data_IF_832493151209
#
_entry.id   IF_832493151209
#
_cell.length_a   1.000
_cell.length_b   1.000
_cell.length_c   1.000
_cell.angle_alpha   90.00
_cell.angle_beta   90.00
_cell.angle_gamma   90.00
#
_symmetry.space_group_name_H-M   'P 1'
#
loop_
_entity.id
_entity.type
_entity.pdbx_description
1 polymer ?
#
# COMPACT_ATOMS: atom_id res chain seq x y z
N UNK A 1 -7.14 -5.71 -13.22
CA UNK A 1 -6.56 -6.13 -11.72
C UNK A 1 -7.76 -6.76 -10.93
N UNK A 2 -7.16 -7.96 -10.75
CA UNK A 2 -7.73 -8.94 -9.86
C UNK A 2 -8.09 -7.89 -8.67
N UNK A 3 -9.11 -8.65 -8.15
CA UNK A 3 -9.26 -8.48 -6.35
C UNK A 3 -10.26 -10.29 -6.09
N UNK A 4 -9.31 -10.46 -4.86
CA UNK A 4 -9.59 -11.94 -4.28
C UNK A 4 -10.32 -11.40 -2.91
N UNK A 5 -10.78 -12.29 -2.58
CA UNK A 5 -12.06 -12.48 -1.92
C UNK A 5 -11.68 -13.52 -0.60
N UNK A 6 -10.95 -13.22 0.87
CA UNK A 6 -11.23 -14.50 1.43
C UNK A 6 -12.25 -14.16 2.82
N UNK A 7 -13.22 -13.19 2.48
CA UNK A 7 -14.75 -13.08 3.47
C UNK A 7 -14.03 -11.95 4.20
N UNK A 8 -13.42 -11.90 5.23
CA UNK A 8 -12.79 -10.66 5.70
C UNK A 8 -12.03 -9.82 5.29
N UNK A 9 -11.42 -10.11 4.02
CA UNK A 9 -10.70 -9.76 3.73
C UNK A 9 -10.66 -9.17 1.92
N UNK A 10 -10.22 -8.89 1.44
CA UNK A 10 -10.24 -8.14 0.23
C UNK A 10 -8.96 -7.58 -0.48
N UNK A 11 -8.42 -8.15 -1.24
CA UNK A 11 -6.51 -7.88 -1.58
C UNK A 11 -6.80 -7.69 -3.38
N UNK A 12 -5.46 -7.24 -3.47
CA UNK A 12 -5.33 -7.34 -4.69
C UNK A 12 -3.42 -7.40 -5.11
N UNK A 13 -2.92 -8.24 -5.81
CA UNK A 13 -1.69 -7.93 -5.78
C UNK A 13 -0.83 -7.57 -7.25
N UNK A 14 -0.65 -6.43 -7.46
CA UNK A 14 -0.09 -5.85 -8.44
C UNK A 14 1.77 -5.81 -8.47
N UNK A 15 1.87 -6.00 -9.31
CA UNK A 15 3.43 -7.28 -9.30
C UNK A 15 4.02 -5.80 -10.25
N UNK A 16 5.41 -5.51 -8.64
CA UNK A 16 6.62 -4.88 -9.47
C UNK A 16 6.45 -3.51 -9.84
N UNK A 17 6.62 -3.87 -11.37
CA UNK A 17 6.18 -2.26 -11.75
C UNK A 17 4.88 -1.59 -12.42
N UNK A 18 3.95 -2.38 -11.43
CA UNK A 18 2.50 -2.24 -12.09
C UNK A 18 2.48 -1.03 -10.50
N UNK A 19 3.24 -0.85 -10.05
CA UNK A 19 3.45 0.50 -8.34
C UNK A 19 3.30 1.65 -9.13
N UNK A 20 3.75 1.80 -10.45
CA UNK A 20 4.38 3.43 -11.03
C UNK A 20 3.19 3.94 -11.49
N UNK A 21 2.26 3.37 -12.02
CA UNK A 21 0.69 3.04 -13.11
C UNK A 21 0.07 3.54 -11.23
N UNK A 22 -0.30 4.73 -11.26
CA UNK A 22 -1.93 4.80 -10.08
C UNK A 22 -2.90 3.92 -10.85
N UNK A 23 -3.22 4.27 -12.24
CA UNK A 23 -4.40 3.39 -12.27
C UNK A 23 -4.92 2.09 -12.10
N UNK A 24 -3.62 1.51 -11.71
CA UNK A 24 -3.76 0.09 -10.93
C UNK A 24 -4.03 -0.18 -9.88
N UNK A 25 -3.74 0.57 -9.00
CA UNK A 25 -4.25 0.51 -7.60
C UNK A 25 -5.45 1.17 -7.34
N UNK A 26 -5.88 1.99 -8.09
CA UNK A 26 -6.67 2.48 -7.81
C UNK A 26 -8.13 2.34 -8.38
N UNK A 27 -7.77 1.09 -9.56
CA UNK A 27 -8.92 0.24 -10.23
C UNK A 27 -9.10 -0.63 -8.68
N UNK A 28 -8.23 -1.70 -8.81
CA UNK A 28 -8.39 -2.87 -7.68
C UNK A 28 -8.71 -1.67 -6.08
N UNK A 29 -8.94 -1.02 -5.49
CA UNK A 29 -9.38 -0.70 -5.07
C UNK A 29 -11.06 0.14 -5.14
N UNK A 30 -11.15 0.66 -5.94
CA UNK A 30 -12.61 0.75 -6.56
C UNK A 30 -13.44 -0.80 -6.76
N UNK A 31 -12.76 -1.51 -6.96
CA UNK A 31 -13.49 -3.19 -7.37
C UNK A 31 -13.41 -3.68 -5.40
N UNK A 32 -13.22 -2.91 -4.45
CA UNK A 32 -13.28 -3.21 -3.51
C UNK A 32 -12.09 -3.98 -2.40
N UNK A 33 -10.73 -4.03 -3.12
CA UNK A 33 -9.46 -4.26 -2.56
C UNK A 33 -9.25 -3.29 -1.29
N UNK A 34 -9.03 -3.81 0.28
CA UNK A 34 -8.90 -3.77 1.59
C UNK A 34 -7.14 -3.03 1.93
N UNK A 35 -6.47 -3.82 1.15
CA UNK A 35 -5.11 -4.00 1.14
C UNK A 35 -4.15 -4.46 -0.58
N UNK A 36 -3.32 -4.02 -0.14
CA UNK A 36 -2.17 -3.80 -1.69
C UNK A 36 -1.19 -4.75 -1.51
N UNK A 37 -0.92 -5.99 -2.27
CA UNK A 37 0.42 -5.81 -2.10
C UNK A 37 1.22 -6.47 -3.39
N UNK A 38 2.28 -6.12 -3.02
CA UNK A 38 3.51 -5.33 -4.15
C UNK A 38 4.61 -6.52 -3.71
N UNK A 39 5.04 -7.31 -3.74
CA UNK A 39 5.92 -8.48 -4.63
C UNK A 39 6.76 -7.98 -5.33
N UNK A 40 8.00 -7.89 -5.35
CA UNK A 40 8.95 -7.23 -5.95
C UNK A 40 10.31 -7.57 -6.24
N UNK A 41 11.29 -7.01 -7.24
CA UNK A 41 12.58 -7.01 -7.04
C UNK A 41 13.27 -5.79 -7.83
N UNK A 42 13.66 -5.26 -6.62
CA UNK A 42 14.15 -3.65 -6.54
C UNK A 42 15.74 -3.60 -6.28
N UNK A 43 16.05 -2.87 -7.29
CA UNK A 43 17.91 -2.96 -7.03
C UNK A 43 18.26 -1.80 -6.07
N UNK A 44 19.21 -1.72 -5.06
CA UNK A 44 19.47 -0.55 -4.04
C UNK A 44 19.60 0.45 -4.35
N UNK A 45 19.60 1.14 -5.81
CA UNK A 45 19.39 2.28 -6.40
C UNK A 45 17.81 2.57 -6.20
N UNK A 46 17.14 1.66 -6.67
CA UNK A 46 15.27 1.95 -6.61
C UNK A 46 14.63 2.16 -5.35
N UNK A 47 15.12 1.58 -4.48
CA UNK A 47 14.77 1.79 -2.75
C UNK A 47 13.78 2.88 -2.42
N UNK A 48 14.72 4.08 -2.40
CA UNK A 48 14.15 5.38 -2.18
C UNK A 48 12.97 5.38 -3.30
N UNK A 49 12.91 5.72 -4.51
CA UNK A 49 11.41 6.63 -5.11
C UNK A 49 10.18 4.98 -5.00
N UNK A 50 10.95 3.84 -4.68
CA UNK A 50 9.87 2.62 -4.66
C UNK A 50 9.05 2.59 -3.26
N UNK A 51 9.94 3.61 -2.27
CA UNK A 51 9.40 3.35 -1.36
C UNK A 51 8.20 4.82 -0.95
N UNK A 52 8.55 6.19 -1.68
CA UNK A 52 7.50 6.94 -2.23
C UNK A 52 6.43 6.76 -3.00
N UNK A 53 6.47 6.32 -3.97
CA UNK A 53 5.54 5.25 -4.98
C UNK A 53 4.72 4.71 -4.05
N UNK A 54 4.98 3.26 -3.08
CA UNK A 54 4.21 3.03 -1.94
C UNK A 54 2.87 3.97 -1.46
N UNK A 55 3.89 4.20 -0.31
CA UNK A 55 3.22 5.34 0.24
C UNK A 55 2.29 6.65 -0.89
N UNK A 56 3.06 7.35 -1.66
CA UNK A 56 1.50 7.34 -2.20
C UNK A 56 0.46 6.98 -2.71
N UNK A 57 1.24 5.78 -3.09
CA UNK A 57 -0.69 4.56 -3.59
C UNK A 57 -1.59 4.35 -2.16
N UNK A 58 -0.66 4.65 -0.99
CA UNK A 58 -1.28 4.21 0.04
C UNK A 58 -2.50 5.59 0.48
N UNK A 59 -1.83 6.81 0.36
CA UNK A 59 -1.94 7.81 1.16
C UNK A 59 -3.66 8.31 -0.23
N UNK A 60 -3.10 7.99 -1.33
CA UNK A 60 -4.28 8.74 -2.39
C UNK A 60 -5.67 7.89 -2.31
N UNK A 61 -5.11 6.52 -2.27
CA UNK A 61 -6.39 5.45 -2.29
C UNK A 61 -7.01 5.08 -0.81
N UNK A 62 -6.39 5.71 0.10
CA UNK A 62 -6.42 5.74 1.71
C UNK A 62 -6.38 4.03 2.05
N UNK A 63 -5.40 3.12 1.78
CA UNK A 63 -5.65 1.63 1.60
C UNK A 63 -4.05 1.08 2.21
N UNK A 64 -3.96 0.40 3.11
CA UNK A 64 -2.60 0.36 3.55
C UNK A 64 -2.12 -0.57 2.62
N UNK A 65 -0.96 -0.42 2.26
CA UNK A 65 0.31 -1.68 1.19
C UNK A 65 1.03 -1.98 1.92
N UNK A 66 1.46 -3.35 1.53
CA UNK A 66 2.48 -4.11 2.01
C UNK A 66 3.55 -4.96 0.99
N UNK A 67 4.43 -4.74 0.84
CA UNK A 67 5.38 -4.41 -0.30
C UNK A 67 6.74 -5.21 0.49
N UNK A 68 6.96 -6.51 -0.56
CA UNK A 68 8.11 -7.33 -0.30
C UNK A 68 8.92 -7.34 -1.64
N UNK A 69 10.56 -7.29 -0.65
CA UNK A 69 11.21 -6.99 -1.84
C UNK A 69 12.52 -8.18 -1.41
N UNK A 70 13.38 -8.78 -2.56
CA UNK A 70 14.02 -9.52 -2.62
C UNK A 70 15.55 -8.81 -1.74
N UNK A 71 16.29 -9.43 -0.87
CA UNK A 71 17.53 -8.69 -0.64
C UNK A 71 18.28 -9.65 -0.70
N UNK A 72 19.40 -8.92 -0.81
CA UNK A 72 20.96 -9.42 -1.22
C UNK A 72 21.58 -9.18 -2.69
N UNK A 73 22.57 -9.39 -2.72
CA UNK A 73 23.32 -9.05 -4.07
C UNK A 73 23.08 -7.51 -4.76
N UNK A 74 23.12 -7.23 -5.56
CA UNK A 74 21.89 -6.20 -6.14
C UNK A 74 20.78 -5.78 -5.55
N UNK A 75 20.40 -6.25 -5.20
CA UNK A 75 18.93 -5.79 -4.47
C UNK A 75 18.91 -5.27 -2.86
N UNK A 76 17.78 -4.17 -3.15
CA UNK A 76 18.12 -3.52 -1.62
C UNK A 76 17.65 -3.89 -0.93
N UNK A 77 16.55 -4.90 -0.49
CA UNK A 77 15.81 -5.20 0.74
C UNK A 77 15.18 -4.29 0.71
N UNK A 78 14.68 -3.68 2.00
CA UNK A 78 13.76 -2.85 2.61
C UNK A 78 12.15 -3.30 2.64
N UNK A 79 12.08 -4.42 2.61
CA UNK A 79 10.71 -4.83 2.68
C UNK A 79 9.46 -3.53 3.44
N UNK A 80 8.29 -2.60 3.01
CA UNK A 80 7.88 -2.00 3.61
C UNK A 80 6.38 -2.40 3.78
N UNK A 81 5.76 -1.70 5.15
CA UNK A 81 4.33 -2.07 5.15
C UNK A 81 3.80 -0.81 5.26
N UNK A 82 2.64 0.04 4.82
CA UNK A 82 2.52 1.36 5.08
C UNK A 82 1.31 1.52 5.56
N UNK A 83 0.88 1.44 6.81
CA UNK A 83 -0.36 1.64 7.23
C UNK A 83 -0.30 3.57 6.82
N UNK A 84 -1.80 3.58 8.05
CA UNK A 84 -2.53 5.08 7.73
C UNK A 84 -3.01 5.41 9.16
N UNK A 85 -2.25 6.10 9.98
CA UNK A 85 -3.37 7.00 10.73
C UNK A 85 -3.93 8.31 10.36
N UNK A 86 -5.38 8.80 10.51
CA UNK A 86 -5.91 9.59 10.28
C UNK A 86 -5.93 10.64 11.76
N UNK A 87 -5.88 11.77 11.32
CA UNK A 87 -6.11 13.24 12.55
C UNK A 87 -7.86 13.24 11.87
N UNK A 88 -8.30 13.41 13.04
CA UNK A 88 -9.48 12.99 13.02
C UNK A 88 -10.26 14.84 12.88
N UNK A 89 -8.86 15.57 13.73
CA UNK A 89 -9.74 16.86 13.44
C UNK A 89 -9.83 17.68 12.00
N UNK A 90 -8.85 17.34 11.37
CA UNK A 90 -8.76 17.87 9.53
C UNK A 90 -8.79 16.54 8.80
N UNK A 91 -9.01 15.40 9.15
CA UNK A 91 -9.57 14.28 7.93
C UNK A 91 -7.85 13.93 6.99
N UNK A 92 -7.23 14.92 7.70
CA UNK A 92 -5.59 14.11 6.94
C UNK A 92 -5.15 12.45 7.40
N UNK A 93 -4.63 11.97 6.05
CA UNK A 93 -3.97 10.86 6.15
C UNK A 93 -2.59 10.70 6.55
N UNK A 94 -1.76 10.04 7.33
CA UNK A 94 -0.51 10.40 7.87
C UNK A 94 0.12 8.93 7.69
N UNK A 95 1.16 8.65 6.86
CA UNK A 95 1.77 6.68 6.43
C UNK A 95 2.23 6.74 7.94
N UNK A 96 1.84 5.87 8.23
CA UNK A 96 2.55 4.54 8.98
C UNK A 96 3.59 3.91 8.64
N UNK A 97 4.91 3.58 8.80
CA UNK A 97 6.01 3.03 7.82
C UNK A 97 6.72 2.03 8.68
N UNK A 98 6.80 0.79 8.42
CA UNK A 98 7.69 -0.25 8.82
C UNK A 98 8.37 -0.59 8.14
N UNK A 99 10.03 -0.60 8.39
CA UNK A 99 10.69 -1.08 6.81
C UNK A 99 11.80 -2.26 7.44
N UNK A 100 11.78 -3.09 6.62
CA UNK A 100 12.56 -4.43 7.04
C UNK A 100 14.39 -4.04 7.13
N UNK A 101 14.93 -5.12 6.79
CA UNK A 101 16.62 -4.75 6.68
C UNK A 101 16.79 -4.70 5.21
N UNK A 102 18.17 -4.47 5.35
CA UNK A 102 18.34 -4.10 3.81
C UNK A 102 19.10 -5.61 3.11
N UNK A 103 19.68 -6.46 3.56
CA UNK A 103 21.06 -7.09 3.56
C UNK A 103 20.71 -8.97 4.26
N UNK A 104 19.49 -8.65 4.74
CA UNK A 104 19.10 -10.20 5.58
C UNK A 104 17.57 -10.26 5.46
N UNK A 105 17.13 -11.21 5.74
CA UNK A 105 15.92 -11.88 5.26
C UNK A 105 15.30 -11.57 6.94
N UNK A 106 13.96 -10.90 6.66
CA UNK A 106 13.14 -10.93 7.95
C UNK A 106 11.68 -10.90 7.98
N UNK A 107 11.12 -11.55 9.08
CA UNK A 107 9.47 -11.28 9.02
C UNK A 107 9.03 -10.11 9.75
N UNK A 108 8.61 -9.10 9.13
CA UNK A 108 7.68 -8.12 9.78
C UNK A 108 6.31 -8.35 9.98
N UNK A 109 6.18 -8.11 11.29
CA UNK A 109 4.52 -8.29 11.61
C UNK A 109 3.80 -7.22 12.62
N UNK A 110 2.27 -6.32 11.96
CA UNK A 110 1.69 -4.91 12.13
C UNK A 110 0.33 -5.86 12.08
N UNK A 111 -0.61 -5.08 13.12
CA UNK A 111 -1.85 -5.30 13.23
C UNK A 111 -2.50 -4.00 12.35
N UNK A 112 -3.10 -4.45 11.29
CA UNK A 112 -3.90 -3.20 10.51
C UNK A 112 -5.30 -3.14 11.07
N UNK A 113 -6.18 -2.26 11.26
CA UNK A 113 -7.23 -1.94 11.23
C UNK A 113 -8.32 -1.65 10.13
N UNK A 114 -8.43 -2.65 9.03
CA UNK A 114 -9.04 -2.42 8.03
C UNK A 114 -10.21 -1.80 8.02
N UNK A 115 -11.35 -2.20 9.29
CA UNK A 115 -12.46 -1.04 9.14
C UNK A 115 -11.91 0.48 9.00
N UNK A 116 -11.10 0.69 10.25
CA UNK A 116 -11.21 2.31 9.76
C UNK A 116 -10.37 3.18 8.28
N UNK A 117 -9.96 2.22 7.63
CA UNK A 117 -9.48 3.05 6.67
C UNK A 117 -10.44 2.32 5.24
N UNK A 118 -11.73 1.27 5.56
CA UNK A 118 -12.51 1.66 4.76
C UNK A 118 -13.24 2.36 5.24
N UNK A 119 -14.06 2.87 6.39
CA UNK A 119 -14.11 4.31 6.62
C UNK A 119 -13.82 5.78 6.42
N UNK A 120 -12.67 5.68 6.48
CA UNK A 120 -11.65 6.88 5.92
C UNK A 120 -11.60 6.95 4.10
N UNK A 121 -11.75 5.76 3.62
CA UNK A 121 -11.67 5.53 2.25
C UNK A 121 -13.06 5.95 1.64
N UNK A 122 -14.19 5.56 1.95
CA UNK A 122 -15.43 5.08 1.44
C UNK A 122 -15.72 7.05 1.70
N UNK A 123 -15.36 7.61 2.53
CA UNK A 123 -15.37 9.11 2.86
C UNK A 123 -14.76 9.98 1.80
N UNK A 124 -13.74 9.68 1.68
CA UNK A 124 -12.85 10.63 0.73
C UNK A 124 -13.69 10.22 -0.90
N UNK A 125 -13.99 8.58 -1.24
CA UNK A 125 -14.35 8.67 -2.73
C UNK A 125 -15.71 9.40 -2.99
N UNK A 126 -16.66 9.54 -1.92
CA UNK A 126 -17.60 10.10 -1.60
C UNK A 126 -17.85 11.41 -2.29
N UNK A 127 -16.50 12.04 -1.97
CA UNK A 127 -16.62 13.83 -2.44
C UNK A 127 -16.31 13.81 -3.53
N UNK A 128 -15.09 12.81 -4.28
CA UNK A 128 -15.10 12.41 -5.56
C UNK A 128 -15.90 12.11 -6.44
N UNK A 129 -17.22 11.62 -6.43
CA UNK A 129 -18.10 11.65 -6.70
C UNK A 129 -19.50 12.81 -6.78
N UNK A 130 -19.47 13.49 -5.76
CA UNK A 130 -20.00 14.41 -5.60
C UNK A 130 -19.30 15.67 -6.88
N UNK A 131 -18.45 15.48 -7.01
CA UNK A 131 -18.04 16.49 -8.31
C UNK A 131 -17.88 15.71 -9.80
N UNK A 132 -18.04 14.73 -10.11
CA UNK A 132 -18.20 14.34 -10.99
C UNK A 132 -19.34 14.44 -11.84
#
# INVERSE_FOLDING_TARGET
>A
MEVFDIGKLKFSVPICYDLVFPEIARTAVHKGADLLFFPSKIPKTGIYPWHLYLQVRALENRTPVIASNVCGGLFGGRSIIVDLEYDKSTDIAIPKVKTGAAVKEQIIIVHIDLKKSRQMRQKRFANLLITS
#
